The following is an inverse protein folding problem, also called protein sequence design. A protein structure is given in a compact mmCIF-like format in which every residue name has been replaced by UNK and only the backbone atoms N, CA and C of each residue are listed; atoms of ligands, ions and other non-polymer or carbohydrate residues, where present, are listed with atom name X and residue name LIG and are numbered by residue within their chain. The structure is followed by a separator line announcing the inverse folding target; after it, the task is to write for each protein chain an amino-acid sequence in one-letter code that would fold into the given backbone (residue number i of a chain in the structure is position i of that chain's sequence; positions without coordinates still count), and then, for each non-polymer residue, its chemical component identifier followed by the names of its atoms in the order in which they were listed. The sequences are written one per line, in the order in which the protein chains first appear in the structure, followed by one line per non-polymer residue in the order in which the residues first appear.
data_IF_494892684767
#
_entry.id   IF_494892684767
#
_cell.length_a   1.000
_cell.length_b   1.000
_cell.length_c   1.000
_cell.angle_alpha   90.00
_cell.angle_beta   90.00
_cell.angle_gamma   90.00
#
_symmetry.space_group_name_H-M   'P 1'
#
loop_
_entity.id
_entity.type
_entity.pdbx_description
1 polymer ?
#
# COMPACT_ATOMS: atom_id res chain seq x y z
N UNK A 1 2.49 -8.32 -32.92
CA UNK A 1 3.41 -7.73 -31.67
C UNK A 1 2.61 -7.97 -30.66
N UNK A 2 1.76 -8.60 -30.18
CA UNK A 2 1.03 -8.08 -28.64
C UNK A 2 1.45 -9.22 -27.98
N UNK A 3 1.91 -8.24 -26.75
CA UNK A 3 2.56 -8.25 -25.61
C UNK A 3 1.53 -8.72 -24.71
N UNK A 4 0.76 -10.09 -24.26
CA UNK A 4 -0.14 -11.35 -23.82
C UNK A 4 0.65 -11.01 -22.57
N UNK A 5 0.53 -10.22 -21.73
CA UNK A 5 0.92 -9.43 -20.19
C UNK A 5 0.44 -10.33 -19.19
N UNK A 6 0.99 -11.60 -19.23
CA UNK A 6 0.36 -12.80 -18.18
C UNK A 6 0.56 -12.29 -16.92
N UNK A 7 -0.44 -12.75 -16.00
CA UNK A 7 -1.05 -12.46 -14.73
C UNK A 7 -0.14 -13.14 -13.99
N UNK A 8 0.85 -12.82 -13.86
CA UNK A 8 1.61 -13.83 -12.52
C UNK A 8 1.40 -14.33 -11.28
N UNK A 9 0.20 -13.44 -10.90
CA UNK A 9 -0.49 -13.90 -9.33
C UNK A 9 -1.77 -14.68 -9.55
N UNK A 10 -2.06 -14.97 -10.82
CA UNK A 10 -3.36 -15.55 -11.27
C UNK A 10 -2.99 -17.03 -11.54
N UNK A 11 -3.70 -17.98 -11.30
CA UNK A 11 -3.51 -19.48 -12.14
C UNK A 11 -4.30 -19.42 -13.10
N UNK A 12 -4.48 -20.27 -14.11
CA UNK A 12 -5.09 -20.32 -15.45
C UNK A 12 -6.60 -20.29 -15.44
N UNK A 13 -7.01 -20.39 -14.15
CA UNK A 13 -8.59 -20.70 -13.65
C UNK A 13 -8.63 -19.24 -13.31
N UNK A 14 -7.74 -17.78 -12.87
CA UNK A 14 -8.07 -16.77 -12.68
C UNK A 14 -7.97 -16.49 -11.50
N UNK A 15 -7.68 -17.84 -10.48
CA UNK A 15 -7.45 -17.38 -8.93
C UNK A 15 -6.45 -17.27 -8.55
N UNK A 16 -5.93 -16.62 -7.14
CA UNK A 16 -4.93 -15.80 -6.57
C UNK A 16 -4.27 -17.01 -6.51
N UNK A 17 -2.68 -17.45 -6.38
CA UNK A 17 -1.72 -18.09 -6.14
C UNK A 17 -0.49 -17.49 -6.03
N UNK A 18 0.33 -17.79 -5.19
CA UNK A 18 1.75 -17.37 -4.69
C UNK A 18 2.76 -18.20 -6.04
N UNK A 19 3.68 -16.50 -6.14
CA UNK A 19 4.38 -16.86 -7.44
C UNK A 19 5.72 -17.94 -6.92
N UNK A 20 5.83 -19.21 -7.29
CA UNK A 20 7.48 -19.17 -6.52
C UNK A 20 8.58 -18.73 -7.33
N UNK A 21 9.47 -18.17 -5.86
CA UNK A 21 10.77 -17.29 -6.70
C UNK A 21 11.87 -18.33 -5.32
N UNK A 22 11.62 -19.53 -5.12
CA UNK A 22 13.13 -20.18 -4.78
C UNK A 22 14.51 -20.44 -4.98
N UNK A 23 14.52 -20.36 -6.79
CA UNK A 23 14.97 -20.27 -7.32
C UNK A 23 16.03 -18.97 -7.47
N UNK A 24 15.40 -17.33 -7.11
CA UNK A 24 15.90 -16.65 -7.41
C UNK A 24 16.81 -15.88 -6.28
N UNK A 25 17.90 -15.59 -7.03
CA UNK A 25 19.11 -15.22 -6.29
C UNK A 25 18.49 -13.71 -5.61
N UNK A 26 19.88 -14.00 -4.32
CA UNK A 26 19.24 -13.07 -2.79
C UNK A 26 19.52 -11.63 -3.42
N UNK A 27 19.28 -10.40 -3.67
CA UNK A 27 19.84 -9.24 -3.94
C UNK A 27 18.93 -8.30 -2.78
N UNK A 28 19.82 -7.08 -2.33
CA UNK A 28 19.36 -5.76 -1.43
C UNK A 28 18.26 -5.28 -2.54
N UNK A 29 17.32 -5.14 -1.90
CA UNK A 29 16.16 -4.12 -3.05
C UNK A 29 15.52 -3.62 -2.04
N UNK A 30 15.27 -2.41 -2.69
CA UNK A 30 14.62 -0.86 -1.78
C UNK A 30 12.74 -0.54 -2.41
N UNK A 31 12.03 -0.25 -1.72
CA UNK A 31 10.51 0.54 -2.53
C UNK A 31 10.51 1.41 -1.95
N UNK A 32 10.09 2.29 -2.21
CA UNK A 32 9.11 3.18 -1.32
C UNK A 32 7.87 3.89 -2.33
N UNK A 33 6.78 3.83 -1.73
CA UNK A 33 4.99 4.09 -1.68
C UNK A 33 4.76 5.60 -1.30
N UNK A 34 3.92 6.04 -1.73
CA UNK A 34 3.06 7.40 -1.18
C UNK A 34 2.05 7.00 -0.66
N UNK A 35 0.75 7.38 -0.96
CA UNK A 35 -0.43 7.66 -0.80
C UNK A 35 -1.03 9.08 -0.15
N UNK A 36 -2.47 9.49 -0.08
CA UNK A 36 -3.14 10.45 0.55
C UNK A 36 -4.60 9.73 0.87
N UNK A 37 -4.93 10.66 2.00
CA UNK A 37 -5.97 10.53 2.64
C UNK A 37 -7.51 12.03 2.12
N UNK A 38 -8.26 11.75 1.37
CA UNK A 38 -8.84 13.23 1.55
C UNK A 38 -9.85 13.39 2.32
N UNK A 39 -9.50 14.41 2.67
CA UNK A 39 -10.32 14.92 4.03
C UNK A 39 -10.94 16.60 3.59
N UNK A 40 -12.23 16.58 4.61
CA UNK A 40 -12.65 17.84 4.75
C UNK A 40 -11.57 19.30 5.19
N UNK A 41 -11.75 20.28 5.46
CA UNK A 41 -10.87 21.39 5.70
C UNK A 41 -11.22 21.47 7.10
N UNK A 42 -12.60 21.10 7.77
CA UNK A 42 -12.66 21.20 9.11
C UNK A 42 -11.77 19.62 9.63
N UNK A 43 -11.62 18.49 9.36
CA UNK A 43 -11.01 17.48 9.84
C UNK A 43 -9.25 18.06 9.91
N UNK A 44 -8.94 18.52 8.59
CA UNK A 44 -7.76 19.48 8.60
C UNK A 44 -7.27 20.19 9.95
N UNK A 45 -8.36 21.26 10.30
CA UNK A 45 -7.70 22.12 10.73
C UNK A 45 -7.51 21.30 12.76
N UNK A 46 -8.84 20.47 12.90
CA UNK A 46 -8.74 19.83 14.46
C UNK A 46 -7.52 19.17 14.22
N UNK A 47 -6.84 18.14 13.21
CA UNK A 47 -5.87 17.39 12.72
C UNK A 47 -4.84 18.55 13.31
N UNK A 48 -4.79 19.65 12.79
CA UNK A 48 -3.32 20.96 13.28
C UNK A 48 -3.41 20.64 14.57
N UNK A 49 -4.75 21.33 14.80
CA UNK A 49 -4.65 21.75 16.48
C UNK A 49 -4.84 21.20 17.49
N UNK A 50 -4.73 19.34 17.34
CA UNK A 50 -4.92 18.72 17.92
C UNK A 50 -6.04 18.30 18.85
N UNK A 51 -7.35 19.16 18.32
CA UNK A 51 -8.75 18.81 18.84
C UNK A 51 -9.45 17.83 18.27
N UNK A 52 -8.67 16.69 18.05
CA UNK A 52 -9.80 15.24 17.30
C UNK A 52 -9.69 14.64 19.02
N UNK A 53 -11.58 14.25 18.87
CA UNK A 53 -11.73 13.50 20.05
C UNK A 53 -11.06 12.03 20.21
N UNK A 54 -10.85 11.73 19.19
CA UNK A 54 -10.08 10.15 19.40
C UNK A 54 -8.62 9.96 19.90
N UNK A 55 -7.78 11.59 20.11
CA UNK A 55 -6.78 11.28 20.58
C UNK A 55 -5.59 11.99 19.30
N UNK A 56 -4.33 11.42 19.38
CA UNK A 56 -3.39 11.77 18.38
C UNK A 56 -3.43 10.43 17.16
N UNK A 57 -4.23 11.15 16.08
CA UNK A 57 -4.46 9.85 14.89
C UNK A 57 -3.18 9.61 14.20
N UNK A 58 -2.24 10.86 13.85
CA UNK A 58 -1.19 10.54 13.38
C UNK A 58 0.02 9.90 14.00
N UNK A 59 -0.16 9.92 15.33
CA UNK A 59 0.78 8.93 15.63
C UNK A 59 0.01 7.37 15.07
N UNK A 60 -1.16 7.28 16.12
CA UNK A 60 -1.81 6.23 15.79
C UNK A 60 -1.28 5.50 14.11
N UNK A 61 -1.46 6.57 13.24
CA UNK A 61 -0.90 6.28 11.82
C UNK A 61 0.08 5.58 11.38
N UNK A 62 1.15 5.76 12.18
CA UNK A 62 2.99 5.70 11.79
C UNK A 62 3.05 4.46 12.24
N UNK A 63 2.51 3.83 13.19
CA UNK A 63 2.59 2.43 14.15
C UNK A 63 1.81 1.22 13.49
#
# INVERSE_FOLDING_TARGET
MTTENSFTHLDEKGQAHMVDVTDRDVSIRTATASGWVKLSSTVVELLREGGVPKGDVLATARV
#
